data_IF_926979747288
#
_entry.id   IF_926979747288
#
_cell.length_a   1.000
_cell.length_b   1.000
_cell.length_c   1.000
_cell.angle_alpha   90.00
_cell.angle_beta   90.00
_cell.angle_gamma   90.00
#
_symmetry.space_group_name_H-M   'P 1'
#
loop_
_entity.id
_entity.type
_entity.pdbx_description
1 polymer ?
#
# COMPACT_ATOMS: atom_id res chain seq x y z
N UNK A 1 -5.19 4.96 19.80
CA UNK A 1 -4.78 6.02 18.99
C UNK A 1 -5.33 5.27 17.76
N UNK A 2 -6.74 5.91 17.09
CA UNK A 2 -7.47 5.41 15.83
C UNK A 2 -6.06 4.66 14.49
N UNK A 3 -5.93 3.52 13.95
CA UNK A 3 -5.22 3.18 13.18
C UNK A 3 -5.79 3.79 12.63
N UNK A 4 -4.55 4.69 11.77
CA UNK A 4 -5.10 5.28 10.04
C UNK A 4 -4.31 4.07 9.13
N UNK A 5 -5.11 4.08 8.58
CA UNK A 5 -4.42 3.53 7.14
C UNK A 5 -5.19 4.63 5.68
N UNK A 6 -3.88 4.10 5.40
CA UNK A 6 -3.90 4.89 3.89
C UNK A 6 -4.11 4.17 2.50
N UNK A 7 -4.86 4.10 1.69
CA UNK A 7 -4.41 3.07 0.56
C UNK A 7 -3.83 4.08 -0.42
N UNK A 8 -3.00 3.10 -0.74
CA UNK A 8 -2.32 3.80 -2.60
C UNK A 8 -2.03 2.69 -3.03
N UNK A 9 -3.49 3.41 -4.37
CA UNK A 9 -3.54 2.34 -5.79
C UNK A 9 -3.01 2.61 -6.49
N UNK A 10 -1.80 1.65 -6.94
CA UNK A 10 -0.58 1.98 -8.04
C UNK A 10 -1.21 0.83 -9.34
N UNK A 11 -2.57 0.11 -8.87
CA UNK A 11 -2.58 -0.22 -10.44
C UNK A 11 -3.12 0.29 -11.52
N UNK A 12 -3.02 0.01 -13.02
CA UNK A 12 -3.91 0.66 -14.00
C UNK A 12 -4.13 -0.01 -15.22
N UNK A 13 -5.24 0.22 -15.81
CA UNK A 13 -5.95 -0.48 -16.70
C UNK A 13 -5.22 -0.68 -18.17
N UNK A 14 -4.09 -0.03 -18.37
CA UNK A 14 -2.77 -0.32 -19.44
C UNK A 14 -1.89 -1.09 -18.90
N UNK A 15 -1.24 -1.61 -20.20
CA UNK A 15 0.33 -2.20 -20.00
C UNK A 15 1.44 -1.01 -19.65
N UNK A 16 1.85 -1.45 -18.56
CA UNK A 16 2.95 -0.62 -18.04
C UNK A 16 4.12 -0.56 -18.23
N UNK A 17 4.75 0.10 -19.29
CA UNK A 17 6.31 -0.06 -19.45
C UNK A 17 7.22 0.41 -17.73
N UNK A 18 8.23 -0.46 -17.35
CA UNK A 18 9.26 -0.07 -16.50
C UNK A 18 9.37 1.42 -16.28
N UNK A 19 9.86 2.30 -16.95
CA UNK A 19 9.67 3.68 -16.74
C UNK A 19 8.60 4.26 -16.25
N UNK A 20 7.34 3.79 -16.67
CA UNK A 20 5.83 4.95 -16.53
C UNK A 20 5.81 5.20 -14.38
N UNK A 21 5.67 6.32 -14.87
CA UNK A 21 5.78 6.92 -12.96
C UNK A 21 4.98 6.04 -11.97
N UNK A 22 5.05 6.25 -10.98
CA UNK A 22 4.16 5.92 -9.99
C UNK A 22 2.93 7.27 -9.72
N UNK A 23 1.64 6.71 -9.66
CA UNK A 23 0.69 7.72 -9.25
C UNK A 23 1.53 8.67 -7.93
N UNK A 24 0.67 9.61 -7.60
CA UNK A 24 1.16 10.96 -7.26
C UNK A 24 0.86 9.85 -5.36
N UNK A 25 1.51 10.55 -4.42
CA UNK A 25 1.55 10.18 -2.91
C UNK A 25 -0.49 10.86 -2.57
N UNK A 26 -1.02 9.48 -1.72
CA UNK A 26 -1.94 10.65 -0.59
C UNK A 26 -0.92 11.28 0.61
N UNK A 27 -2.08 11.96 1.05
CA UNK A 27 -1.51 12.78 2.17
C UNK A 27 -1.17 11.34 3.08
N UNK A 28 0.29 11.32 3.61
CA UNK A 28 0.40 9.96 4.77
C UNK A 28 0.83 10.91 6.02
N UNK A 29 -0.03 10.79 7.14
CA UNK A 29 0.26 11.05 8.76
C UNK A 29 1.07 10.48 9.09
N UNK A 30 1.57 11.08 9.89
CA UNK A 30 2.46 10.42 10.93
C UNK A 30 2.24 9.68 11.53
N UNK A 31 3.11 8.42 11.70
CA UNK A 31 2.34 6.78 12.01
C UNK A 31 1.49 6.05 11.63
N UNK A 32 0.97 6.50 10.08
CA UNK A 32 -0.19 6.13 9.58
C UNK A 32 0.50 4.68 8.51
N UNK A 33 -0.06 3.36 8.84
CA UNK A 33 0.38 2.27 8.17
C UNK A 33 -0.13 2.81 6.19
N UNK A 34 0.44 2.16 5.14
CA UNK A 34 0.41 2.39 4.10
C UNK A 34 0.04 0.98 3.20
N UNK A 35 -1.08 1.11 3.01
CA UNK A 35 -1.52 -0.47 2.15
C UNK A 35 -1.60 -0.04 0.61
N UNK A 36 -0.63 -0.89 -0.26
CA UNK A 36 -0.23 -0.73 -1.38
C UNK A 36 -1.40 -1.51 -2.28
N UNK A 37 -2.23 -0.82 -2.97
CA UNK A 37 -3.32 -2.16 -3.92
C UNK A 37 -3.15 -1.75 -5.50
N UNK A 38 -3.58 -2.87 -6.33
CA UNK A 38 -4.61 -2.39 -7.68
C UNK A 38 -3.48 -3.26 -8.57
N UNK A 39 -3.84 -3.45 -9.88
CA UNK A 39 -2.88 -4.77 -10.73
C UNK A 39 -2.13 -3.85 -11.22
N UNK A 40 -1.20 -4.66 -10.84
CA UNK A 40 0.09 -3.66 -11.19
C UNK A 40 1.57 -5.30 -11.21
N UNK A 41 2.59 -4.81 -12.33
CA UNK A 41 3.41 -5.66 -12.00
C UNK A 41 4.52 -5.73 -10.71
N UNK A 42 5.11 -7.13 -10.37
CA UNK A 42 5.80 -6.70 -9.31
C UNK A 42 6.86 -5.50 -8.86
N UNK A 43 7.06 -5.48 -10.31
CA UNK A 43 8.54 -4.45 -10.49
C UNK A 43 7.69 -3.00 -9.67
N UNK A 44 6.53 -2.56 -9.55
CA UNK A 44 5.44 -1.57 -9.47
C UNK A 44 5.71 -1.73 -7.87
N UNK A 45 5.22 -2.92 -7.36
CA UNK A 45 4.87 -3.23 -6.15
C UNK A 45 6.68 -2.75 -5.43
N UNK A 46 7.56 -3.29 -6.10
CA UNK A 46 9.11 -2.64 -5.56
C UNK A 46 9.40 -1.38 -5.45
N UNK A 47 8.85 -0.75 -6.75
CA UNK A 47 8.84 0.82 -6.42
C UNK A 47 7.90 1.56 -5.17
N UNK A 48 7.03 1.32 -5.50
CA UNK A 48 5.89 1.82 -4.60
C UNK A 48 6.50 1.44 -3.03
N UNK A 49 7.24 0.37 -2.81
CA UNK A 49 7.50 0.20 -1.25
C UNK A 49 8.47 0.88 -0.63
N UNK A 50 9.74 1.08 -2.09
CA UNK A 50 10.50 1.75 -1.82
C UNK A 50 10.65 3.14 -1.61
N UNK A 51 9.32 3.53 -2.27
CA UNK A 51 9.07 5.04 -2.07
C UNK A 51 8.16 5.61 -0.98
N UNK A 52 8.12 4.28 0.15
CA UNK A 52 7.02 4.27 1.10
C UNK A 52 7.67 4.07 2.32
N UNK A 53 8.34 3.04 2.47
CA UNK A 53 9.60 2.65 3.38
C UNK A 53 9.88 3.53 4.01
N UNK A 54 10.28 4.62 3.71
CA UNK A 54 10.72 6.19 4.50
C UNK A 54 10.07 7.28 4.85
N UNK A 55 8.48 6.59 4.80
CA UNK A 55 7.32 7.95 4.67
C UNK A 55 6.41 7.32 6.02
N UNK A 56 5.94 6.00 5.39
CA UNK A 56 5.25 5.09 6.36
C UNK A 56 5.99 4.55 8.03
N UNK A 57 5.09 4.79 8.63
CA UNK A 57 5.07 3.61 9.81
C UNK A 57 5.34 2.30 9.42
N UNK A 58 4.46 2.01 8.97
CA UNK A 58 4.30 0.26 8.22
C UNK A 58 4.05 0.26 6.73
N UNK A 59 4.12 -0.28 6.46
CA UNK A 59 3.78 -0.91 4.65
C UNK A 59 3.23 -2.23 4.50
N UNK A 60 1.89 -2.07 4.18
CA UNK A 60 1.77 -3.36 3.78
C UNK A 60 1.01 -3.54 2.08
N UNK A 61 0.69 -5.20 1.94
CA UNK A 61 0.24 -5.08 0.56
C UNK A 61 -1.26 -5.62 0.30
N UNK A 62 -1.80 -5.56 -0.27
CA UNK A 62 -3.38 -6.15 0.03
C UNK A 62 -3.31 -7.22 -1.17
N UNK A 63 -3.79 -8.33 -0.73
CA UNK A 63 -4.06 -9.65 -1.13
C UNK A 63 -5.71 -9.99 -0.65
N UNK A 64 -6.34 -9.30 -2.44
CA UNK A 64 -7.86 -9.80 -2.23
C UNK A 64 -8.48 -11.28 -1.17
N UNK A 65 -7.26 -12.33 -1.35
CA UNK A 65 -7.75 -13.81 -0.35
C UNK A 65 -7.44 -13.52 0.73
N UNK A 66 -6.86 -12.61 1.09
CA UNK A 66 -5.68 -12.65 2.37
C UNK A 66 -6.42 -11.64 3.45
N UNK A 67 -6.27 -9.92 2.86
CA UNK A 67 -6.57 -8.72 3.16
C UNK A 67 -4.76 -8.21 3.47
N UNK A 68 -4.42 -7.44 4.09
CA UNK A 68 -3.19 -6.46 3.79
C UNK A 68 -2.13 -7.38 4.45
N UNK A 69 -1.13 -7.56 4.00
CA UNK A 69 0.03 -8.53 4.71
C UNK A 69 0.78 -7.66 4.55
N UNK A 70 1.47 -6.82 5.98
CA UNK A 70 2.41 -5.80 6.42
C UNK A 70 3.47 -7.14 5.80
N UNK A 71 4.53 -6.14 4.98
CA UNK A 71 5.75 -6.26 4.68
C UNK A 71 7.40 -5.40 5.19
N UNK A 72 6.23 -4.78 5.56
CA UNK A 72 8.00 -3.84 6.48
C UNK A 72 7.53 -3.04 7.89
N UNK A 73 8.01 -2.78 8.22
CA UNK A 73 7.15 -1.98 10.04
C UNK A 73 8.69 -1.48 10.56
N UNK A 74 8.62 -0.01 10.73
CA UNK A 74 9.44 0.87 11.39
C UNK A 74 8.77 0.87 13.14
N UNK A 75 7.63 0.17 13.85
CA UNK A 75 6.86 0.42 14.86
C UNK A 75 7.01 -1.28 15.01
N UNK A 76 6.54 -0.89 17.15
CA UNK A 76 6.58 -1.71 17.51
C UNK A 76 5.08 -2.62 17.43
N UNK A 77 4.15 -1.66 16.73
CA UNK A 77 2.64 -2.18 16.60
C UNK A 77 2.14 -3.65 15.29
N UNK A 78 3.27 -3.45 14.59
CA UNK A 78 2.88 -4.14 13.47
C UNK A 78 4.16 -4.95 13.25
N UNK A 79 3.99 -6.70 12.43
CA UNK A 79 5.04 -6.83 12.33
C UNK A 79 5.37 -7.82 10.69
N UNK A 80 6.22 -8.11 10.12
CA UNK A 80 6.12 -8.20 8.86
C UNK A 80 5.26 -10.28 8.74
N UNK A 81 4.14 -9.78 8.14
CA UNK A 81 3.56 -11.19 7.71
C UNK A 81 2.36 -11.20 8.65
N UNK A 82 1.85 -9.69 9.04
CA UNK A 82 0.94 -9.68 9.81
C UNK A 82 -0.35 -9.52 9.16
N UNK A 83 -1.71 -10.30 9.09
CA UNK A 83 -2.35 -9.92 8.31
C UNK A 83 -3.49 -9.07 8.15
N UNK A 84 -3.87 -7.66 8.08
CA UNK A 84 -4.71 -6.40 8.65
C UNK A 84 -6.31 -7.03 7.79
N UNK A 85 -7.47 -7.45 8.62
CA UNK A 85 -8.50 -8.17 7.94
C UNK A 85 -9.34 -6.56 7.05
N UNK A 86 -9.06 -6.13 6.38
CA UNK A 86 -9.61 -4.67 5.37
C UNK A 86 -9.65 -5.02 4.22
N UNK A 87 -10.66 -4.63 3.50
CA UNK A 87 -11.05 -4.50 2.16
C UNK A 87 -10.65 -3.19 1.72
N UNK A 88 -10.47 -2.97 0.17
CA UNK A 88 -10.25 -1.67 -0.19
C UNK A 88 -11.18 -0.90 -0.43
N UNK A 89 -11.23 0.67 -0.05
CA UNK A 89 -12.83 1.51 -0.13
C UNK A 89 -13.06 1.16 -1.86
N UNK A 90 -14.32 0.81 -1.88
CA UNK A 90 -15.40 1.17 -2.88
C UNK A 90 -14.83 1.81 -4.04
N UNK A 91 -14.63 1.59 -5.41
CA UNK A 91 -14.92 3.25 -5.89
C UNK A 91 -15.56 4.17 -5.82
N UNK A 92 -15.55 5.22 -5.26
CA UNK A 92 -16.54 6.17 -5.74
C UNK A 92 -17.25 6.38 -6.68
N UNK A 93 -18.57 5.89 -6.66
CA UNK A 93 -19.47 5.54 -7.11
C UNK A 93 -20.10 6.33 -8.39
N UNK A 94 -19.19 6.27 -9.39
CA UNK A 94 -19.19 7.55 -10.52
C UNK A 94 -20.91 6.86 -11.64
#
# INVERSE_FOLDING_TARGET
MDKKFVWYRIGADIILAPAAPLPELPEIPRGALVIIEGRAPVWRYGMAFHRLHGLASAVAVYDPRLGAVVVASHTAEYCEGDILDVAPPEDDAK
#
